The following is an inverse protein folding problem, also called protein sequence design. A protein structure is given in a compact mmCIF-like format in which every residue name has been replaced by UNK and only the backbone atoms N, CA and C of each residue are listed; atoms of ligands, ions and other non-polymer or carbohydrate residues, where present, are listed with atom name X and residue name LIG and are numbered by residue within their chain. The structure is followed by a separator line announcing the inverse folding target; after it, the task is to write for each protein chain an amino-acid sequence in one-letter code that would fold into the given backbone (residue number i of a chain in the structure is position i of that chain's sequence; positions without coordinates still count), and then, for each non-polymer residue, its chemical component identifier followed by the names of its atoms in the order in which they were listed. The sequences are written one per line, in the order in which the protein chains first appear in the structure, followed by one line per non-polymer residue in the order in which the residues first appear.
data_IF_024385705092
#
_entry.id   IF_024385705092
#
_cell.length_a   1.000
_cell.length_b   1.000
_cell.length_c   1.000
_cell.angle_alpha   90.00
_cell.angle_beta   90.00
_cell.angle_gamma   90.00
#
_symmetry.space_group_name_H-M   'P 1'
#
loop_
_entity.id
_entity.type
_entity.pdbx_description
1 polymer ?
#
# COMPACT_ATOMS: atom_id res chain seq x y z
N UNK A 1 -48.32 1.32 34.64
CA UNK A 1 -46.91 1.73 34.69
C UNK A 1 -45.72 0.41 34.52
N UNK A 2 -45.23 0.20 33.51
CA UNK A 2 -44.18 -1.22 33.58
C UNK A 2 -43.44 -0.60 31.85
N UNK A 3 -42.63 -0.08 31.57
CA UNK A 3 -42.33 0.51 29.89
C UNK A 3 -41.11 -0.81 29.87
N UNK A 4 -41.23 -1.83 28.56
CA UNK A 4 -41.01 -2.54 28.26
C UNK A 4 -39.51 -1.57 26.99
N UNK A 5 -38.66 -1.81 27.41
CA UNK A 5 -37.62 -1.30 26.63
C UNK A 5 -37.24 -2.02 25.53
N UNK A 6 -37.05 -1.83 24.30
CA UNK A 6 -37.13 -2.38 22.92
C UNK A 6 -35.35 -2.25 23.22
N UNK A 7 -34.86 -3.19 23.12
CA UNK A 7 -33.33 -3.54 22.97
C UNK A 7 -33.13 -3.63 21.34
N UNK A 8 -32.81 -2.59 21.07
CA UNK A 8 -32.42 -2.25 19.65
C UNK A 8 -31.00 -2.91 19.42
N UNK A 9 -30.24 -3.79 19.39
CA UNK A 9 -28.63 -4.19 19.27
C UNK A 9 -28.65 -4.12 18.02
N UNK A 10 -27.81 -3.11 17.26
CA UNK A 10 -27.78 -2.50 15.85
C UNK A 10 -26.31 -3.30 16.22
N UNK A 11 -25.81 -4.19 15.45
CA UNK A 11 -25.06 -4.77 15.33
C UNK A 11 -23.87 -3.77 14.17
N UNK A 12 -23.69 -2.73 13.88
CA UNK A 12 -23.30 -2.37 12.79
C UNK A 12 -21.55 -2.97 12.89
N UNK A 13 -21.19 -4.24 13.05
CA UNK A 13 -20.15 -4.67 12.09
C UNK A 13 -19.53 -3.95 11.21
N UNK A 14 -18.48 -3.07 11.37
CA UNK A 14 -17.52 -2.18 10.62
C UNK A 14 -17.54 -2.97 9.84
N UNK A 15 -17.77 -3.02 8.86
CA UNK A 15 -17.45 -3.23 7.02
C UNK A 15 -16.15 -2.11 6.41
N UNK A 16 -15.15 -2.42 7.24
CA UNK A 16 -13.60 -1.90 6.56
C UNK A 16 -13.54 -2.13 5.02
N UNK A 17 -14.58 -1.21 4.53
CA UNK A 17 -14.53 -1.81 2.86
C UNK A 17 -13.30 -0.78 2.57
N UNK A 18 -12.75 -0.35 3.20
CA UNK A 18 -10.96 0.76 2.82
C UNK A 18 -9.57 0.52 2.91
N UNK A 19 -9.62 -1.12 2.46
CA UNK A 19 -8.19 -1.62 2.53
C UNK A 19 -7.83 -2.33 1.55
N UNK A 20 -8.87 -2.89 0.65
CA UNK A 20 -8.16 -3.30 -0.61
C UNK A 20 -7.63 -2.21 -1.36
N UNK A 21 -6.64 -2.14 -2.28
CA UNK A 21 -6.53 -1.44 -3.41
C UNK A 21 -7.37 -1.88 -4.33
N UNK A 22 -8.24 -0.68 -5.31
CA UNK A 22 -8.22 -1.01 -6.74
C UNK A 22 -7.95 -2.55 -7.19
N UNK A 23 -7.81 -3.40 -7.05
CA UNK A 23 -7.13 -4.70 -7.20
C UNK A 23 -7.56 -4.47 -9.22
N UNK A 24 -8.70 -4.38 -9.14
CA UNK A 24 -9.27 -4.20 -10.09
C UNK A 24 -8.48 -2.76 -11.13
N UNK A 25 -8.40 -1.72 -10.65
CA UNK A 25 -7.88 -0.40 -10.97
C UNK A 25 -6.54 -0.71 -11.26
N UNK A 26 -5.63 -1.44 -10.16
CA UNK A 26 -4.51 -1.73 -10.63
C UNK A 26 -4.26 -2.60 -12.00
N UNK A 27 -5.08 -3.69 -11.74
CA UNK A 27 -4.98 -4.62 -12.79
C UNK A 27 -5.35 -3.94 -14.21
N UNK A 28 -6.11 -2.64 -14.34
CA UNK A 28 -6.86 -2.27 -15.31
C UNK A 28 -5.55 -1.16 -16.18
N UNK A 29 -4.98 -0.75 -15.21
CA UNK A 29 -3.44 0.20 -15.35
C UNK A 29 -2.37 -0.44 -16.10
N UNK A 30 -2.57 -2.04 -15.66
CA UNK A 30 -1.24 -2.90 -16.15
C UNK A 30 -1.58 -3.06 -17.32
N UNK A 31 -3.12 -3.97 -17.86
CA UNK A 31 -3.47 -4.17 -19.01
C UNK A 31 -3.34 -2.53 -19.78
N UNK A 32 -3.59 -1.68 -19.81
CA UNK A 32 -3.57 -0.30 -20.37
C UNK A 32 -2.53 0.14 -20.48
N UNK A 33 -1.01 0.05 -19.76
CA UNK A 33 0.05 0.66 -19.72
C UNK A 33 -0.23 2.00 -19.51
N UNK A 34 -0.92 1.96 -18.51
CA UNK A 34 -1.25 3.36 -17.61
C UNK A 34 -0.12 3.61 -16.47
N UNK A 35 0.10 4.81 -16.48
CA UNK A 35 1.36 5.55 -15.03
C UNK A 35 0.79 6.98 -14.92
N UNK A 36 1.38 7.20 -13.54
CA UNK A 36 0.99 8.36 -12.59
C UNK A 36 -0.24 8.36 -11.75
N UNK A 37 -0.80 7.44 -11.52
CA UNK A 37 -1.59 7.12 -11.01
C UNK A 37 -1.45 6.94 -8.99
N UNK A 38 -2.08 7.89 -8.50
CA UNK A 38 -1.82 7.84 -7.24
C UNK A 38 -3.08 6.98 -6.60
N UNK A 39 -2.73 5.53 -5.99
CA UNK A 39 -3.46 4.68 -5.31
C UNK A 39 -2.90 4.11 -3.86
N UNK A 40 -4.23 4.00 -3.88
CA UNK A 40 -4.02 3.00 -1.94
C UNK A 40 -4.21 1.17 -2.28
N UNK A 41 -3.64 0.73 -1.78
CA UNK A 41 -3.82 -0.84 -1.74
C UNK A 41 -3.09 -1.68 -0.87
N UNK A 42 -3.07 -2.85 -0.70
CA UNK A 42 -2.31 -3.71 -0.05
C UNK A 42 -2.32 -4.91 -0.84
N UNK A 43 -0.97 -5.79 -0.10
CA UNK A 43 -0.45 -7.05 -0.66
C UNK A 43 0.77 -7.90 0.30
N UNK A 44 0.50 -9.01 0.32
CA UNK A 44 1.46 -9.96 0.60
C UNK A 44 2.72 -9.68 0.13
N UNK A 45 3.63 -9.77 1.00
CA UNK A 45 5.35 -9.87 0.68
C UNK A 45 5.60 -10.95 0.47
N UNK A 46 6.54 -11.01 -0.89
CA UNK A 46 6.66 -12.21 -1.66
C UNK A 46 7.40 -12.59 -1.64
N UNK A 47 8.79 -11.25 -1.95
CA UNK A 47 10.25 -10.83 -1.99
C UNK A 47 10.45 -9.91 -0.93
N UNK A 48 11.92 -10.07 -0.67
CA UNK A 48 12.36 -9.05 -0.15
C UNK A 48 13.65 -8.66 -1.05
N UNK A 49 13.67 -7.35 -1.42
CA UNK A 49 15.12 -6.99 -2.35
C UNK A 49 16.20 -6.73 -1.36
N UNK A 50 17.50 -6.76 -1.95
CA UNK A 50 18.49 -5.55 -1.23
C UNK A 50 18.08 -4.19 -1.00
N UNK A 51 18.47 -3.51 -0.29
CA UNK A 51 18.12 -2.09 -0.53
C UNK A 51 18.77 -1.27 -1.28
N UNK A 52 18.01 -0.61 -2.07
CA UNK A 52 18.97 -0.01 -3.48
C UNK A 52 19.42 1.67 -2.73
N UNK A 53 20.86 1.19 -2.93
CA UNK A 53 21.51 2.75 -2.44
C UNK A 53 22.78 3.23 -3.27
N UNK A 54 21.86 3.49 -4.16
CA UNK A 54 22.32 4.17 -5.33
C UNK A 54 21.42 5.25 -5.88
N UNK A 55 21.94 6.65 -5.83
CA UNK A 55 20.85 7.88 -5.38
C UNK A 55 20.38 7.36 -3.87
N UNK A 56 19.35 8.21 -4.00
CA UNK A 56 18.22 8.41 -2.96
C UNK A 56 18.12 6.81 -2.95
N UNK A 57 17.97 6.56 -1.09
CA UNK A 57 18.01 4.84 -0.89
C UNK A 57 16.87 4.35 -0.41
N UNK A 58 16.22 3.22 -1.20
CA UNK A 58 15.23 2.46 -1.39
C UNK A 58 15.15 1.62 -0.53
N UNK A 59 14.42 1.01 0.32
CA UNK A 59 13.28 -0.52 1.04
C UNK A 59 13.24 -0.90 -0.62
N UNK A 60 12.80 -1.71 -0.94
CA UNK A 60 12.79 -2.97 -1.97
C UNK A 60 12.18 -3.92 -1.97
N UNK A 61 10.77 -4.29 -2.28
CA UNK A 61 10.20 -6.01 -1.39
C UNK A 61 8.85 -5.84 -2.88
N UNK A 62 8.95 -7.18 -3.08
CA UNK A 62 7.74 -7.51 -3.53
C UNK A 62 6.29 -7.65 -3.08
N UNK A 63 5.57 -7.03 -3.59
CA UNK A 63 4.09 -7.28 -3.07
C UNK A 63 3.40 -8.18 -3.98
N UNK A 64 2.39 -9.24 -3.36
CA UNK A 64 1.42 -9.67 -4.63
C UNK A 64 0.19 -9.69 -4.14
N UNK A 65 -0.65 -8.88 -5.00
CA UNK A 65 -2.18 -8.82 -4.69
C UNK A 65 -3.26 -9.38 -4.64
N UNK A 66 -4.76 -9.27 -4.55
CA UNK A 66 -5.27 -10.18 -4.46
C UNK A 66 -5.77 -10.99 -5.94
N UNK A 67 -5.78 -9.97 -6.70
CA UNK A 67 -5.71 -10.03 -8.30
C UNK A 67 -4.49 -11.09 -8.99
N UNK A 68 -3.63 -11.35 -7.99
CA UNK A 68 -2.44 -12.20 -8.51
C UNK A 68 -1.01 -11.26 -9.67
N UNK A 69 -1.44 -9.98 -9.87
CA UNK A 69 -0.29 -8.91 -9.91
C UNK A 69 1.06 -8.90 -8.97
N UNK A 70 1.84 -8.28 -9.59
CA UNK A 70 2.95 -8.27 -8.43
C UNK A 70 3.39 -6.78 -8.32
N UNK A 71 3.70 -6.29 -7.89
CA UNK A 71 4.24 -5.19 -7.30
C UNK A 71 5.55 -4.73 -7.01
N UNK A 72 6.72 -3.56 -7.35
CA UNK A 72 7.82 -3.42 -6.72
C UNK A 72 7.31 -2.16 -5.78
N UNK A 73 7.82 -2.41 -4.44
CA UNK A 73 7.37 -1.35 -3.90
C UNK A 73 9.14 -0.79 -3.76
N UNK A 74 9.30 0.49 -3.69
CA UNK A 74 10.62 1.51 -4.17
C UNK A 74 10.03 2.67 -2.83
N UNK A 75 10.12 1.97 -1.50
CA UNK A 75 10.41 3.35 -0.66
C UNK A 75 11.33 4.25 0.00
N UNK A 76 11.39 4.76 -0.31
CA UNK A 76 12.39 5.86 -0.37
C UNK A 76 12.82 5.95 1.19
N UNK A 77 13.88 5.66 1.80
CA UNK A 77 14.09 5.38 3.25
C UNK A 77 15.22 6.62 3.52
N UNK A 78 15.64 7.55 2.82
CA UNK A 78 15.86 8.75 2.83
C UNK A 78 15.13 9.95 3.41
N UNK A 79 14.10 9.68 3.40
CA UNK A 79 12.73 10.63 3.54
C UNK A 79 11.40 9.63 4.08
N UNK A 80 11.49 8.49 4.51
CA UNK A 80 10.64 7.93 5.62
C UNK A 80 11.53 6.98 5.95
N UNK A 81 11.20 6.49 7.59
CA UNK A 81 11.85 5.26 8.04
C UNK A 81 11.76 4.02 7.21
N UNK A 82 12.71 3.15 7.08
CA UNK A 82 12.36 1.95 6.81
C UNK A 82 11.47 0.88 7.53
N UNK A 83 10.83 -0.06 6.90
CA UNK A 83 10.16 -1.24 7.22
C UNK A 83 10.88 -1.74 8.15
N UNK A 84 11.18 -1.70 9.45
CA UNK A 84 12.24 -3.12 10.44
C UNK A 84 11.51 -4.29 10.29
N UNK A 85 12.41 -5.53 10.19
CA UNK A 85 11.91 -6.77 10.55
C UNK A 85 10.06 -7.43 9.58
N UNK A 86 11.00 -6.82 8.16
CA UNK A 86 9.52 -6.38 7.10
C UNK A 86 10.01 -8.18 6.52
N UNK A 87 9.42 -9.60 6.69
CA UNK A 87 8.99 -10.79 6.24
C UNK A 87 8.57 -10.72 5.04
N UNK A 88 8.92 -12.13 4.29
CA UNK A 88 8.13 -12.95 3.37
C UNK A 88 7.22 -13.42 4.06
N UNK A 89 5.74 -13.41 3.52
CA UNK A 89 3.97 -13.50 4.09
C UNK A 89 3.13 -12.16 4.86
N UNK A 90 3.83 -11.23 5.43
CA UNK A 90 3.73 -9.89 5.84
C UNK A 90 2.72 -9.55 4.99
N UNK A 91 1.94 -8.76 5.67
CA UNK A 91 0.42 -7.69 5.15
C UNK A 91 1.17 -6.60 4.73
N UNK A 92 1.24 -5.68 3.93
CA UNK A 92 1.42 -4.60 3.69
C UNK A 92 0.38 -4.01 2.64
N UNK A 93 -0.12 -2.50 3.78
CA UNK A 93 -1.00 -1.40 3.07
C UNK A 93 0.17 -0.29 2.36
N UNK A 94 -0.19 -0.03 1.48
CA UNK A 94 0.35 1.29 0.63
C UNK A 94 -0.65 2.60 0.13
N UNK A 95 -0.18 3.32 0.10
CA UNK A 95 -0.61 4.66 -0.57
C UNK A 95 0.74 5.10 -1.09
N UNK A 96 0.45 5.16 -2.28
CA UNK A 96 1.33 5.79 -2.91
C UNK A 96 1.11 5.96 -4.39
N UNK A 97 2.12 6.46 -5.47
CA UNK A 97 2.17 6.92 -7.10
C UNK A 97 2.76 5.06 -8.09
N UNK A 98 1.69 4.50 -8.72
CA UNK A 98 1.72 3.63 -9.43
C UNK A 98 2.81 4.19 -11.23
N UNK A 99 3.62 3.39 -10.78
CA UNK A 99 4.26 3.93 -12.65
C UNK A 99 4.38 1.91 -12.79
N UNK A 100 3.90 2.00 -14.59
CA UNK A 100 3.77 0.75 -15.02
C UNK A 100 5.10 0.72 -15.65
N UNK A 101 5.44 -0.99 -15.39
CA UNK A 101 6.58 -1.68 -16.32
C UNK A 101 5.82 -2.97 -16.98
N UNK A 102 6.54 -3.55 -17.62
CA UNK A 102 6.45 -5.12 -17.93
C UNK A 102 6.48 -6.40 -16.99
N UNK A 103 6.45 -5.99 -15.68
CA UNK A 103 6.48 -7.10 -14.77
C UNK A 103 5.75 -6.58 -13.08
N UNK A 104 4.86 -5.25 -14.03
CA UNK A 104 3.86 -5.90 -13.50
C UNK A 104 3.52 -4.19 -12.54
N UNK A 105 4.44 -3.32 -12.48
CA UNK A 105 4.53 -1.93 -11.88
C UNK A 105 5.07 -2.32 -10.70
N UNK A 106 5.68 -0.36 -10.49
CA UNK A 106 6.30 0.18 -9.17
C UNK A 106 5.46 0.81 -8.42
N UNK A 107 5.20 0.66 -7.36
CA UNK A 107 4.86 1.62 -6.55
C UNK A 107 5.50 2.71 -5.62
N UNK A 108 5.70 3.91 -5.64
CA UNK A 108 6.40 4.52 -4.85
C UNK A 108 6.05 5.84 -4.46
N UNK A 109 6.81 6.86 -4.03
CA UNK A 109 5.90 8.21 -3.60
C UNK A 109 5.45 7.95 -2.10
N UNK A 110 5.90 6.68 -1.19
CA UNK A 110 4.84 5.98 -0.38
C UNK A 110 5.73 6.75 1.06
N UNK A 111 6.05 8.01 0.94
CA UNK A 111 6.59 9.14 2.07
C UNK A 111 5.90 10.31 1.79
N UNK A 112 5.95 11.58 2.97
CA UNK A 112 4.99 12.78 2.25
C UNK A 112 6.20 13.36 1.65
N UNK A 113 5.95 14.09 1.23
CA UNK A 113 6.93 15.34 0.00
C UNK A 113 7.19 16.26 0.77
N UNK A 114 8.34 16.32 1.15
CA UNK A 114 8.90 17.48 2.26
C UNK A 114 8.89 19.12 1.55
N UNK A 115 7.82 18.88 0.15
CA UNK A 115 7.98 20.35 -0.70
C UNK A 115 7.07 20.20 -0.90
N UNK A 116 5.50 20.03 -0.90
CA UNK A 116 4.53 19.56 -1.20
C UNK A 116 3.93 19.96 -2.40
N UNK A 117 4.73 19.42 -3.12
CA UNK A 117 4.62 19.14 -4.44
C UNK A 117 4.30 18.22 -5.32
N UNK A 118 4.05 17.00 -4.35
CA UNK A 118 3.83 15.96 -5.09
C UNK A 118 2.85 15.28 -3.77
N UNK A 119 1.71 14.09 -4.22
CA UNK A 119 0.87 13.76 -3.57
C UNK A 119 1.18 13.25 -2.43
N UNK A 120 0.93 13.29 -1.14
CA UNK A 120 1.95 11.92 -0.02
C UNK A 120 1.42 10.56 -0.25
N UNK A 121 1.99 9.90 0.22
CA UNK A 121 2.18 8.56 0.81
C UNK A 121 2.35 7.80 1.78
N UNK A 122 2.10 6.26 1.63
CA UNK A 122 3.15 6.03 2.58
C UNK A 122 2.46 4.40 2.91
N UNK A 123 3.54 3.60 3.79
CA UNK A 123 3.39 2.23 4.09
C UNK A 123 2.85 1.85 5.21
N UNK A 124 2.26 0.94 5.73
CA UNK A 124 1.26 0.84 7.21
C UNK A 124 1.50 -1.42 6.99
N UNK A 125 2.52 -1.19 7.65
CA UNK A 125 2.81 -2.88 8.40
C UNK A 125 2.64 -3.08 9.76
N UNK A 126 1.83 -4.19 10.33
CA UNK A 126 1.65 -4.33 11.77
C UNK A 126 1.25 -3.21 12.41
N UNK A 127 0.27 -2.36 11.77
CA UNK A 127 -0.87 -1.12 12.62
C UNK A 127 0.11 0.26 12.21
N UNK A 128 1.65 0.00 11.99
CA UNK A 128 2.24 1.14 11.92
C UNK A 128 2.06 1.65 10.78
N UNK A 129 2.36 2.99 10.08
CA UNK A 129 2.72 3.69 9.63
C UNK A 129 4.22 4.59 9.22
N UNK A 130 4.78 4.05 8.28
CA UNK A 130 5.88 4.81 7.86
C UNK A 130 5.85 6.07 6.23
N UNK A 131 5.95 6.91 6.65
CA UNK A 131 5.97 8.39 5.75
C UNK A 131 6.80 9.35 6.36
#
# INVERSE_FOLDING_TARGET
MKRFIVLLIAVFSIISFNAQANDSQLKQAFENHQSDLQIKGQGKVVHILPDDNKGSRHQRFLLKLDNQQTLLVAHNIDLAPRIPNLNVGDNVQFYGEYEWNKKGGVIHWTHKDPRNRHVHGWLKHNGRVYE
#
